data_IF_252674301930
#
_entry.id   IF_252674301930
#
_cell.length_a   1.000
_cell.length_b   1.000
_cell.length_c   1.000
_cell.angle_alpha   90.00
_cell.angle_beta   90.00
_cell.angle_gamma   90.00
#
_symmetry.space_group_name_H-M   'P 1'
#
loop_
_entity.id
_entity.type
_entity.pdbx_description
1 polymer ?
#
# COMPACT_ATOMS: atom_id res chain seq x y z
N UNK A 1 0.13 14.71 9.60
CA UNK A 1 0.88 13.43 9.27
C UNK A 1 2.06 13.38 8.01
N UNK A 2 3.49 13.22 8.07
CA UNK A 2 4.16 12.98 6.55
C UNK A 2 4.10 12.01 5.69
N UNK A 3 3.61 12.35 4.51
CA UNK A 3 3.57 11.08 3.11
C UNK A 3 4.59 10.35 3.52
N UNK A 4 4.37 8.90 3.57
CA UNK A 4 4.88 7.79 3.36
C UNK A 4 4.96 7.34 1.93
N UNK A 5 5.87 6.66 1.60
CA UNK A 5 6.20 6.03 -0.19
C UNK A 5 6.64 4.84 0.02
N UNK A 6 6.56 3.70 -0.16
CA UNK A 6 7.04 2.71 -0.12
C UNK A 6 7.30 1.70 -1.64
N UNK A 7 8.47 1.66 -2.19
CA UNK A 7 8.00 1.06 -3.56
C UNK A 7 8.26 -0.32 -3.73
N UNK A 8 7.57 -1.34 -3.86
CA UNK A 8 7.45 -2.74 -3.87
C UNK A 8 8.57 -3.55 -4.39
N UNK A 9 9.66 -2.93 -5.22
CA UNK A 9 10.57 -3.73 -5.92
C UNK A 9 12.03 -3.09 -5.72
N UNK A 10 12.85 -3.39 -5.98
CA UNK A 10 14.25 -3.17 -5.17
C UNK A 10 15.00 -2.01 -6.72
N UNK A 11 14.58 -2.19 -8.08
CA UNK A 11 15.63 -1.55 -9.18
C UNK A 11 14.98 -1.52 -10.33
N UNK A 12 13.52 -0.79 -10.04
CA UNK A 12 12.78 -0.79 -11.51
C UNK A 12 12.33 0.41 -11.58
N UNK A 13 12.05 0.86 -12.76
CA UNK A 13 11.34 2.15 -12.94
C UNK A 13 9.74 2.17 -12.88
N UNK A 14 9.28 0.73 -12.93
CA UNK A 14 7.95 0.56 -13.27
C UNK A 14 7.19 -0.27 -11.76
N UNK A 15 7.76 0.07 -10.98
CA UNK A 15 7.35 -0.78 -9.58
C UNK A 15 5.97 0.19 -9.18
N UNK A 16 5.01 -0.93 -9.18
CA UNK A 16 3.94 -0.25 -7.66
C UNK A 16 4.77 -0.37 -6.20
N UNK A 17 3.99 0.98 -5.96
CA UNK A 17 4.32 1.89 -4.57
C UNK A 17 2.94 1.57 -3.71
N UNK A 18 3.32 1.58 -2.43
CA UNK A 18 2.58 2.06 -1.29
C UNK A 18 2.50 3.58 -0.81
N UNK A 19 1.51 4.48 -1.19
CA UNK A 19 1.65 5.63 -0.52
C UNK A 19 0.71 6.04 0.37
N UNK A 20 1.31 6.59 1.31
CA UNK A 20 -0.02 6.96 2.43
C UNK A 20 0.07 8.60 2.97
N UNK A 21 -1.09 8.87 2.72
CA UNK A 21 -1.33 10.43 3.13
C UNK A 21 -2.24 11.03 4.09
N UNK A 22 -2.37 11.88 4.18
CA UNK A 22 -3.62 12.07 5.36
C UNK A 22 -4.69 11.95 4.74
N UNK A 23 -5.41 11.74 3.55
CA UNK A 23 -6.55 11.42 3.32
C UNK A 23 -6.52 10.17 2.39
N UNK A 24 -5.61 9.41 2.58
CA UNK A 24 -6.12 7.63 1.75
C UNK A 24 -4.64 6.79 1.60
N UNK A 25 -4.77 5.99 1.38
CA UNK A 25 -3.40 5.42 0.76
C UNK A 25 -4.06 4.71 -0.98
N UNK A 26 -2.48 4.87 -1.55
CA UNK A 26 -2.66 4.38 -2.74
C UNK A 26 -1.52 3.44 -3.16
N UNK A 27 -2.20 2.03 -3.50
CA UNK A 27 -1.00 1.01 -3.75
C UNK A 27 -1.91 1.05 -5.49
N UNK A 28 -0.34 0.87 -6.02
CA UNK A 28 -0.47 0.12 -7.42
C UNK A 28 0.79 1.31 -8.05
N UNK A 29 0.32 0.98 -9.44
CA UNK A 29 1.40 2.13 -10.49
C UNK A 29 0.34 2.68 -11.63
N UNK A 30 0.88 3.67 -12.23
CA UNK A 30 0.02 4.77 -13.09
C UNK A 30 -1.00 4.58 -13.33
N UNK A 31 -1.03 3.97 -14.01
CA UNK A 31 -2.89 3.29 -14.25
C UNK A 31 -3.58 2.23 -13.74
N UNK A 32 -2.70 1.13 -13.06
CA UNK A 32 -3.28 0.46 -12.07
C UNK A 32 -3.47 0.65 -10.41
N UNK A 33 -4.17 1.20 -10.04
CA UNK A 33 -4.11 1.90 -8.61
C UNK A 33 -5.34 1.94 -7.99
N UNK A 34 -5.59 0.94 -6.84
CA UNK A 34 -6.12 1.12 -5.73
C UNK A 34 -6.38 2.58 -4.72
N UNK A 35 -7.26 2.94 -4.58
CA UNK A 35 -7.57 3.71 -3.32
C UNK A 35 -7.98 3.21 -2.43
N UNK A 36 -7.51 3.31 -1.16
CA UNK A 36 -8.30 2.84 -0.08
C UNK A 36 -8.14 3.70 1.31
N UNK A 37 -9.50 4.43 1.78
CA UNK A 37 -9.28 5.20 3.11
C UNK A 37 -8.46 4.60 4.37
N UNK A 38 -8.10 4.92 4.96
CA UNK A 38 -7.25 5.19 6.31
C UNK A 38 -7.96 3.87 7.02
N UNK A 39 -8.99 3.54 7.19
CA UNK A 39 -9.68 2.57 7.97
C UNK A 39 -9.54 1.09 7.56
N UNK A 40 -9.75 1.26 5.77
CA UNK A 40 -9.14 0.02 5.36
C UNK A 40 -7.74 -0.34 5.23
N UNK A 41 -7.34 0.22 4.97
CA UNK A 41 -5.79 0.32 4.84
C UNK A 41 -5.01 -0.55 6.48
N UNK A 42 -5.99 0.18 7.53
CA UNK A 42 -5.30 -0.79 9.01
C UNK A 42 -6.27 -1.52 9.03
N UNK A 43 -7.21 -2.50 8.57
CA UNK A 43 -7.78 -3.23 8.23
C UNK A 43 -6.82 -4.51 7.36
N UNK A 44 -6.05 -4.34 6.33
CA UNK A 44 -5.34 -4.68 5.38
C UNK A 44 -4.32 -5.10 6.19
N UNK A 45 -3.74 -4.42 6.96
CA UNK A 45 -2.56 -4.69 8.08
C UNK A 45 -2.89 -5.59 8.84
N UNK A 46 -4.03 -5.29 9.58
CA UNK A 46 -4.72 -6.41 10.72
C UNK A 46 -4.81 -7.69 10.34
N UNK A 47 -4.85 -7.96 8.84
CA UNK A 47 -5.21 -9.31 8.50
C UNK A 47 -3.64 -10.05 7.84
N UNK A 48 -2.64 -8.95 7.54
CA UNK A 48 -1.28 -9.52 7.71
C UNK A 48 -1.19 -9.76 8.78
N UNK A 49 -0.93 -9.02 9.55
CA UNK A 49 -0.54 -9.35 11.52
C UNK A 49 -0.99 -10.40 11.60
N UNK A 50 -2.54 -10.85 11.28
CA UNK A 50 -2.70 -11.83 12.14
C UNK A 50 -2.57 -13.54 11.23
N UNK A 51 -2.23 -13.45 10.12
CA UNK A 51 -1.59 -14.46 8.81
C UNK A 51 -2.66 -15.18 8.36
N UNK A 52 -3.77 -14.20 8.37
CA UNK A 52 -5.02 -14.51 6.95
C UNK A 52 -4.34 -14.03 5.65
N UNK A 53 -3.06 -13.42 5.56
CA UNK A 53 -2.84 -12.79 4.45
C UNK A 53 -1.23 -12.95 4.36
N UNK A 54 -0.59 -13.73 3.59
CA UNK A 54 0.90 -14.57 3.97
C UNK A 54 1.58 -14.31 2.42
N UNK A 55 2.69 -14.27 2.81
CA UNK A 55 3.54 -14.48 1.26
C UNK A 55 3.42 -15.70 1.13
N UNK A 56 3.59 -15.95 -0.38
CA UNK A 56 3.12 -17.01 -1.26
C UNK A 56 4.55 -17.56 -1.64
#
# INVERSE_FOLDING_TARGET
MDPIKVTLCPDCGHCPSVEIDEKSVRIGEANNTVILSHAKWNDLVARIRFGELKPI
#
